data_IF_281902228260
#
_entry.id   IF_281902228260
#
_cell.length_a   1.000
_cell.length_b   1.000
_cell.length_c   1.000
_cell.angle_alpha   90.00
_cell.angle_beta   90.00
_cell.angle_gamma   90.00
#
_symmetry.space_group_name_H-M   'P 1'
#
loop_
_entity.id
_entity.type
_entity.pdbx_description
1 polymer ?
#
# COMPACT_ATOMS: atom_id res chain seq x y z
N UNK A 1 15.09 33.37 22.43
CA UNK A 1 16.44 33.47 22.20
C UNK A 1 17.46 33.23 22.26
N UNK A 2 17.70 32.25 20.74
CA UNK A 2 18.89 31.60 20.07
C UNK A 2 19.39 29.98 20.57
N UNK A 3 18.52 29.11 21.86
CA UNK A 3 19.16 27.64 21.58
C UNK A 3 18.92 26.77 20.73
N UNK A 4 16.95 26.86 20.67
CA UNK A 4 16.34 25.60 20.24
C UNK A 4 16.15 25.23 18.87
N UNK A 5 16.41 26.75 17.91
CA UNK A 5 16.58 26.71 16.66
C UNK A 5 18.17 26.17 15.93
N UNK A 6 18.97 26.58 16.73
CA UNK A 6 20.43 25.53 16.09
C UNK A 6 20.73 24.43 15.65
N UNK A 7 20.27 23.29 15.84
CA UNK A 7 19.86 21.62 15.83
C UNK A 7 19.11 21.42 14.53
N UNK A 8 18.15 22.40 13.93
CA UNK A 8 17.64 21.71 12.78
C UNK A 8 18.25 21.96 11.39
N UNK A 9 19.32 23.03 11.56
CA UNK A 9 20.44 23.34 9.75
C UNK A 9 21.48 21.99 9.94
N UNK A 10 21.92 21.47 11.26
CA UNK A 10 22.58 20.10 11.42
C UNK A 10 22.68 19.00 10.51
N UNK A 11 21.08 19.19 10.83
CA UNK A 11 19.78 17.80 10.08
C UNK A 11 19.91 18.43 8.41
N UNK A 12 20.29 19.51 7.98
CA UNK A 12 19.92 19.74 6.74
C UNK A 12 21.37 18.97 5.74
N UNK A 13 22.85 19.79 6.53
CA UNK A 13 24.08 18.82 5.78
C UNK A 13 24.16 17.72 5.59
N UNK A 14 23.38 16.69 6.35
CA UNK A 14 23.52 15.34 6.32
C UNK A 14 22.49 14.64 5.39
N UNK A 15 21.05 15.54 5.31
CA UNK A 15 20.13 15.24 4.27
C UNK A 15 20.83 15.35 2.49
N UNK A 16 22.06 16.25 2.36
CA UNK A 16 22.16 16.19 1.21
C UNK A 16 22.78 15.48 0.94
N UNK A 17 23.54 14.09 1.07
CA UNK A 17 24.43 12.76 0.84
C UNK A 17 23.39 12.09 0.66
N UNK A 18 22.00 11.77 0.90
CA UNK A 18 21.22 10.62 0.69
C UNK A 18 20.24 11.29 -1.10
N UNK A 19 21.28 11.58 -1.96
CA UNK A 19 20.82 12.02 -3.23
C UNK A 19 20.93 10.37 -4.45
N UNK A 20 19.83 9.76 -3.53
CA UNK A 20 19.82 8.46 -4.51
C UNK A 20 18.39 7.58 -4.21
N UNK A 21 17.45 7.98 -5.71
CA UNK A 21 16.12 7.22 -5.96
C UNK A 21 15.31 7.46 -5.28
N UNK A 22 14.10 7.15 -5.94
CA UNK A 22 12.59 7.74 -5.20
C UNK A 22 12.15 8.09 -4.20
N UNK A 23 12.85 6.84 -3.43
CA UNK A 23 12.52 6.46 -1.76
C UNK A 23 12.58 7.71 -0.84
N UNK A 24 13.74 8.46 -1.32
CA UNK A 24 13.96 9.63 -0.04
C UNK A 24 13.13 10.89 -1.03
N UNK A 25 12.60 11.00 -1.81
CA UNK A 25 11.27 12.34 -1.78
C UNK A 25 10.40 11.51 -1.07
N UNK A 26 10.23 10.06 -1.23
CA UNK A 26 9.16 9.50 -0.26
C UNK A 26 9.00 9.83 1.22
N UNK A 27 10.06 9.07 1.66
CA UNK A 27 10.68 9.77 3.00
C UNK A 27 10.70 11.27 3.53
N UNK A 28 11.22 12.20 2.77
CA UNK A 28 10.85 13.77 3.23
C UNK A 28 9.53 13.88 3.22
N UNK A 29 8.73 13.70 2.39
CA UNK A 29 7.34 13.62 2.38
C UNK A 29 6.51 12.83 3.45
N UNK A 30 7.54 11.69 4.13
CA UNK A 30 6.53 11.19 5.06
C UNK A 30 6.97 12.11 6.57
N UNK A 31 8.76 12.17 6.80
CA UNK A 31 8.88 13.02 8.07
C UNK A 31 8.30 14.35 7.71
N UNK A 32 8.05 14.94 6.56
CA UNK A 32 7.30 16.61 7.03
C UNK A 32 5.67 16.39 7.72
N UNK A 33 5.39 15.27 6.72
CA UNK A 33 4.24 14.65 7.55
C UNK A 33 3.88 14.40 8.61
N UNK A 34 5.16 13.65 9.56
CA UNK A 34 4.98 13.22 11.02
C UNK A 34 4.98 14.35 11.79
N UNK A 35 6.12 15.45 11.38
CA UNK A 35 6.38 16.88 11.85
C UNK A 35 4.93 17.59 12.06
N UNK A 36 4.56 17.75 10.85
CA UNK A 36 3.27 18.65 10.80
C UNK A 36 2.59 17.72 11.80
N UNK A 37 2.25 16.32 11.78
CA UNK A 37 1.22 15.97 12.96
C UNK A 37 1.77 16.19 14.34
N UNK A 38 2.75 16.40 14.94
CA UNK A 38 3.52 16.45 16.04
C UNK A 38 3.35 17.90 16.34
N UNK A 39 3.39 19.05 15.46
CA UNK A 39 3.37 20.60 15.47
C UNK A 39 2.04 21.07 15.52
N UNK A 40 1.31 22.06 16.26
CA UNK A 40 0.40 23.15 15.51
C UNK A 40 1.10 23.78 14.48
N UNK A 41 -0.23 23.78 13.55
CA UNK A 41 0.05 24.42 12.85
C UNK A 41 -0.69 25.55 12.85
N UNK A 42 -0.21 27.08 12.41
CA UNK A 42 -1.34 28.23 12.18
C UNK A 42 -2.54 27.94 11.09
N UNK A 43 -3.61 28.70 11.89
CA UNK A 43 -4.89 28.65 10.86
C UNK A 43 -4.72 28.64 9.02
N UNK A 44 -3.49 29.69 9.16
CA UNK A 44 -3.46 30.42 7.83
C UNK A 44 -3.03 29.30 7.11
N UNK A 45 -2.02 28.42 7.42
CA UNK A 45 -1.09 27.65 6.66
C UNK A 45 -2.11 26.10 6.47
N UNK A 46 -2.85 26.06 7.49
CA UNK A 46 -4.14 24.87 6.73
C UNK A 46 -4.99 24.91 5.94
N UNK A 47 -5.22 26.33 5.80
CA UNK A 47 -6.60 26.83 4.79
C UNK A 47 -5.80 26.95 3.58
N UNK A 48 -4.09 26.96 2.94
CA UNK A 48 -3.05 26.86 2.24
C UNK A 48 -3.59 25.51 1.67
N UNK A 49 -3.00 24.92 2.79
CA UNK A 49 -3.00 23.17 2.55
C UNK A 49 -4.26 22.59 1.80
N UNK A 50 -5.10 23.10 2.83
CA UNK A 50 -6.55 22.40 2.33
C UNK A 50 -6.77 22.66 0.87
N UNK A 51 -6.50 23.79 0.80
CA UNK A 51 -6.80 24.25 -1.04
C UNK A 51 -6.05 24.20 -2.10
N UNK A 52 -4.81 23.82 -1.80
CA UNK A 52 -3.74 23.20 -2.39
C UNK A 52 -4.29 21.14 -2.54
N UNK A 53 -4.28 20.98 -1.34
CA UNK A 53 -5.00 19.54 -1.68
C UNK A 53 -6.72 18.78 -2.81
N UNK A 54 -7.38 20.29 -2.49
CA UNK A 54 -8.32 20.36 -3.26
C UNK A 54 -8.12 20.59 -4.81
N UNK A 55 -7.35 21.49 -4.78
CA UNK A 55 -6.64 22.07 -6.00
C UNK A 55 -5.89 20.36 -6.85
N UNK A 56 -5.21 20.03 -6.26
CA UNK A 56 -4.71 18.52 -6.78
C UNK A 56 -5.60 17.29 -7.07
N UNK A 57 -6.49 17.45 -6.43
CA UNK A 57 -8.10 16.37 -6.38
C UNK A 57 -8.66 16.28 -7.55
N UNK A 58 -8.43 17.43 -7.97
CA UNK A 58 -9.69 18.38 -9.33
C UNK A 58 -8.55 18.33 -10.59
N UNK A 59 -6.80 18.73 -10.41
CA UNK A 59 -6.23 17.93 -11.28
C UNK A 59 -6.31 16.67 -11.54
N UNK A 60 -6.03 15.71 -10.36
CA UNK A 60 -5.63 14.26 -10.50
C UNK A 60 -7.01 13.74 -11.53
N UNK A 61 -8.55 14.43 -10.93
CA UNK A 61 -10.01 13.93 -11.95
C UNK A 61 -9.77 14.32 -13.04
N UNK A 62 -9.23 15.73 -13.57
CA UNK A 62 -9.27 16.10 -14.69
C UNK A 62 -8.18 14.76 -15.81
N UNK A 63 -7.15 14.79 -15.14
CA UNK A 63 -5.87 13.60 -15.87
C UNK A 63 -6.61 12.31 -16.04
N UNK A 64 -7.44 11.53 -14.67
CA UNK A 64 -8.03 10.32 -14.65
C UNK A 64 -9.10 10.55 -15.92
N UNK A 65 -10.23 11.67 -16.32
CA UNK A 65 -10.50 11.53 -17.28
C UNK A 65 -10.38 11.86 -18.69
N UNK A 66 -8.88 12.44 -18.50
CA UNK A 66 -8.32 12.63 -19.92
C UNK A 66 -7.53 11.06 -20.91
N UNK A 67 -7.05 10.37 -19.49
CA UNK A 67 -6.27 9.13 -19.97
C UNK A 67 -7.11 8.27 -20.63
N UNK A 68 -6.61 7.76 -21.76
CA UNK A 68 -7.45 6.56 -22.67
C UNK A 68 -7.29 5.34 -22.83
N UNK A 69 -5.32 5.21 -22.66
CA UNK A 69 -4.97 4.31 -22.39
C UNK A 69 -4.35 3.48 -21.15
N UNK A 70 -4.81 2.24 -20.26
CA UNK A 70 -4.78 1.77 -19.65
C UNK A 70 -3.37 1.66 -18.85
N UNK A 71 -2.47 1.81 -19.61
CA UNK A 71 -0.87 1.50 -19.68
C UNK A 71 -0.22 2.48 -18.93
N UNK A 72 -0.53 3.94 -18.84
CA UNK A 72 -0.57 4.70 -17.91
C UNK A 72 -0.73 4.89 -16.83
N UNK A 73 -1.80 4.23 -16.26
CA UNK A 73 -2.23 4.09 -14.52
C UNK A 73 -0.88 3.04 -13.89
N UNK A 74 -0.20 2.98 -14.19
CA UNK A 74 1.05 2.38 -13.45
C UNK A 74 1.66 3.87 -12.36
N UNK A 75 1.68 5.24 -13.15
CA UNK A 75 1.82 5.77 -11.97
C UNK A 75 0.99 6.25 -11.38
N UNK A 76 -0.04 5.44 -11.68
CA UNK A 76 -1.40 6.11 -10.28
C UNK A 76 -1.75 5.77 -9.21
N UNK A 77 -0.85 4.43 -9.24
CA UNK A 77 -0.74 3.99 -7.42
C UNK A 77 0.36 4.68 -6.62
N UNK A 78 1.26 4.91 -7.00
CA UNK A 78 2.01 5.98 -6.04
C UNK A 78 2.07 7.28 -5.99
N UNK A 79 1.15 7.90 -7.23
CA UNK A 79 0.49 9.08 -6.67
C UNK A 79 -0.78 9.46 -5.85
N UNK A 80 -1.49 8.28 -6.00
CA UNK A 80 -2.44 7.80 -4.64
C UNK A 80 -2.21 7.96 -3.30
N UNK A 81 -0.83 6.80 -3.44
CA UNK A 81 -0.02 6.64 -1.91
C UNK A 81 0.77 8.01 -1.95
N UNK A 82 1.42 8.71 -2.39
CA UNK A 82 1.85 10.15 -2.13
C UNK A 82 0.91 11.02 -1.63
N UNK A 83 -0.40 11.42 -2.44
CA UNK A 83 -1.66 12.04 -1.96
C UNK A 83 -2.47 11.93 -0.44
N UNK A 84 -2.49 10.14 -0.68
CA UNK A 84 -3.43 9.82 0.35
C UNK A 84 -2.84 9.87 1.87
N UNK A 85 -1.46 9.47 1.95
CA UNK A 85 -0.36 10.44 3.06
C UNK A 85 -0.28 11.26 3.35
N UNK A 86 -0.35 12.63 2.52
CA UNK A 86 -0.66 13.84 2.37
C UNK A 86 -1.79 14.40 3.11
N UNK A 87 -3.10 13.62 2.30
CA UNK A 87 -4.21 13.66 3.02
C UNK A 87 -4.73 13.19 4.84
N UNK A 88 -4.05 12.50 4.96
CA UNK A 88 -3.46 12.20 6.82
C UNK A 88 -3.19 12.88 7.41
N UNK A 89 -1.64 13.43 6.86
CA UNK A 89 -1.12 14.15 7.80
C UNK A 89 -2.39 15.43 7.72
N UNK A 90 -2.89 15.90 6.72
CA UNK A 90 -4.13 17.06 6.92
C UNK A 90 -4.62 16.93 7.61
N UNK A 91 -5.51 16.17 7.93
CA UNK A 91 -6.56 15.99 8.30
C UNK A 91 -6.63 15.00 9.93
N UNK A 92 -4.88 15.25 10.46
CA UNK A 92 -5.14 14.96 11.92
C UNK A 92 -4.84 15.94 12.57
N UNK A 93 -3.92 16.91 11.89
CA UNK A 93 -3.20 18.16 12.25
C UNK A 93 -4.80 19.18 11.83
N UNK A 94 -5.17 19.05 10.98
CA UNK A 94 -6.86 19.85 11.29
C UNK A 94 -7.78 19.53 12.22
N UNK A 95 -7.77 17.83 12.67
CA UNK A 95 -8.26 17.92 13.90
C UNK A 95 -8.13 17.67 15.45
N UNK A 96 -6.47 17.92 14.70
CA UNK A 96 -6.10 18.66 16.33
C UNK A 96 -6.43 20.24 16.70
N UNK A 97 -6.32 20.97 15.38
CA UNK A 97 -6.80 22.26 15.77
C UNK A 97 -7.96 22.75 15.65
N UNK A 98 -9.09 21.97 15.32
CA UNK A 98 -10.30 22.02 15.57
C UNK A 98 -10.87 21.73 17.29
N UNK A 99 -10.17 20.38 17.60
CA UNK A 99 -10.20 19.84 19.03
C UNK A 99 -9.41 21.01 20.32
N UNK A 100 -8.30 21.60 20.04
CA UNK A 100 -7.50 22.36 20.79
C UNK A 100 -8.13 23.87 21.16
N UNK A 101 -7.81 24.78 19.33
CA UNK A 101 -8.69 25.94 19.01
C UNK A 101 -10.21 26.37 19.03
N UNK A 102 -10.63 25.20 18.79
CA UNK A 102 -11.75 25.82 18.20
C UNK A 102 -12.05 26.66 16.78
N UNK A 103 -11.23 26.55 16.24
CA UNK A 103 -10.89 27.31 14.96
C UNK A 103 -9.99 26.84 14.02
N UNK A 104 -10.40 25.86 12.94
CA UNK A 104 -9.80 24.92 12.16
C UNK A 104 -9.53 25.84 10.45
N UNK A 105 -9.58 26.87 10.55
CA UNK A 105 -9.35 27.66 9.45
C UNK A 105 -10.86 28.35 8.86
N UNK A 106 -11.01 29.04 7.84
CA UNK A 106 -11.93 29.49 7.95
C UNK A 106 -12.91 28.69 6.54
N UNK A 107 -11.93 27.91 5.52
CA UNK A 107 -12.62 26.76 4.96
C UNK A 107 -12.97 25.33 5.16
N UNK A 108 -12.35 25.24 6.34
CA UNK A 108 -12.99 24.18 7.41
C UNK A 108 -14.20 24.77 7.84
N UNK A 109 -14.44 26.07 8.60
CA UNK A 109 -15.60 26.44 9.35
C UNK A 109 -16.59 26.72 7.99
N UNK A 110 -16.51 27.04 6.86
CA UNK A 110 -17.48 27.29 5.83
C UNK A 110 -18.10 25.62 5.50
N UNK A 111 -16.90 24.73 5.16
CA UNK A 111 -17.28 23.24 4.89
C UNK A 111 -18.36 22.79 5.93
N UNK A 112 -18.01 22.85 7.14
CA UNK A 112 -18.78 22.53 8.65
C UNK A 112 -20.05 22.87 8.86
N UNK A 113 -20.17 24.41 8.35
CA UNK A 113 -21.89 24.90 8.26
C UNK A 113 -22.47 24.53 7.26
N UNK A 114 -21.49 24.10 5.66
CA UNK A 114 -22.80 23.09 4.56
C UNK A 114 -22.82 22.20 4.58
N UNK A 115 -22.25 21.61 5.67
CA UNK A 115 -22.26 19.83 5.74
C UNK A 115 -23.55 19.94 7.50
N UNK A 116 -23.31 20.67 7.99
CA UNK A 116 -24.23 20.70 9.53
C UNK A 116 -25.14 21.49 9.45
N UNK A 117 -25.57 22.22 8.53
CA UNK A 117 -26.68 23.25 8.52
C UNK A 117 -28.14 22.13 8.99
N UNK A 118 -28.19 21.42 8.68
CA UNK A 118 -29.19 20.17 9.22
C UNK A 118 -29.01 19.58 10.18
N UNK A 119 -29.49 19.39 11.83
CA UNK A 119 -29.89 19.17 12.76
C UNK A 119 -31.52 18.17 12.43
N UNK A 120 -32.24 19.18 10.94
CA UNK A 120 -33.33 18.71 10.80
C UNK A 120 -33.30 17.17 10.46
N UNK A 121 -34.25 16.18 10.58
CA UNK A 121 -34.37 15.23 9.89
C UNK A 121 -34.12 14.58 8.62
N UNK A 122 -33.93 15.68 7.55
CA UNK A 122 -33.27 15.80 6.38
C UNK A 122 -31.61 15.53 6.49
N UNK A 123 -31.18 15.70 7.00
CA UNK A 123 -29.69 15.61 7.26
C UNK A 123 -29.42 14.03 7.65
N UNK A 124 -29.92 13.62 8.35
CA UNK A 124 -29.62 12.19 8.97
C UNK A 124 -29.80 11.25 7.45
N UNK A 125 -30.76 11.76 6.84
CA UNK A 125 -30.90 10.39 5.29
C UNK A 125 -29.30 11.17 4.43
N UNK A 126 -29.15 12.35 4.24
CA UNK A 126 -28.00 12.69 3.56
C UNK A 126 -26.64 12.23 4.29
N UNK A 127 -26.29 12.10 5.35
CA UNK A 127 -25.03 11.59 6.62
C UNK A 127 -25.59 9.67 6.09
N UNK A 128 -26.62 9.25 5.95
CA UNK A 128 -26.25 7.82 5.26
C UNK A 128 -26.58 7.35 3.84
N UNK A 129 -26.76 8.87 2.84
CA UNK A 129 -26.31 8.04 1.64
C UNK A 129 -24.99 8.23 1.40
N UNK A 130 -23.97 9.30 1.66
CA UNK A 130 -22.69 9.08 1.88
C UNK A 130 -22.20 8.16 2.68
N UNK A 131 -22.61 7.96 3.99
CA UNK A 131 -21.63 6.84 4.18
C UNK A 131 -22.08 5.12 3.39
N UNK A 132 -23.60 5.29 2.88
CA UNK A 132 -23.44 3.88 2.23
C UNK A 132 -22.58 3.93 0.76
N UNK A 133 -22.99 4.87 0.19
CA UNK A 133 -21.90 5.42 -1.55
C UNK A 133 -20.22 4.99 -1.04
N UNK A 134 -19.60 6.33 -0.65
CA UNK A 134 -18.34 5.76 0.43
C UNK A 134 -18.40 3.58 0.34
N UNK A 135 -19.08 3.25 1.69
CA UNK A 135 -18.79 1.37 1.72
C UNK A 135 -18.75 0.90 0.21
N UNK A 136 -19.97 1.43 -0.79
CA UNK A 136 -19.88 0.30 -1.93
C UNK A 136 -18.84 0.91 -2.73
N UNK A 137 -18.39 2.04 -2.70
CA UNK A 137 -17.38 1.98 -3.89
C UNK A 137 -15.74 1.40 -3.12
N UNK A 138 -15.78 1.05 -1.83
CA UNK A 138 -14.61 0.84 -1.89
C UNK A 138 -14.48 -0.88 -1.54
N UNK A 139 -15.87 -1.24 -1.50
CA UNK A 139 -15.97 -2.54 -1.43
C UNK A 139 -15.59 -3.30 -3.01
N UNK A 140 -16.78 -2.40 -4.12
CA UNK A 140 -16.16 -2.46 -5.42
C UNK A 140 -15.06 -2.72 -6.27
N UNK A 141 -14.49 -1.54 -5.95
CA UNK A 141 -13.14 -1.34 -5.85
C UNK A 141 -12.40 -2.64 -5.72
N UNK A 142 -12.44 -2.84 -4.54
CA UNK A 142 -11.61 -4.09 -3.88
C UNK A 142 -11.94 -5.32 -4.82
N UNK A 143 -13.01 -5.89 -5.35
CA UNK A 143 -13.45 -6.91 -5.74
C UNK A 143 -12.59 -7.22 -6.82
N UNK A 144 -12.45 -5.90 -8.08
CA UNK A 144 -11.49 -6.16 -8.92
C UNK A 144 -10.35 -6.22 -9.04
N UNK A 145 -9.48 -5.15 -7.80
CA UNK A 145 -8.21 -5.70 -7.44
C UNK A 145 -8.16 -7.10 -6.92
N UNK A 146 -8.76 -7.84 -6.42
CA UNK A 146 -9.17 -8.78 -5.52
C UNK A 146 -8.76 -10.55 -6.84
N UNK A 147 -9.83 -10.11 -7.78
CA UNK A 147 -9.45 -11.01 -9.43
C UNK A 147 -8.02 -10.72 -9.80
N UNK A 148 -7.55 -9.56 -10.37
CA UNK A 148 -6.14 -9.42 -10.63
C UNK A 148 -5.43 -10.12 -9.55
N UNK A 149 -5.51 -10.14 -8.28
CA UNK A 149 -4.34 -10.40 -7.27
C UNK A 149 -4.80 -11.98 -7.56
N UNK A 150 -5.83 -12.25 -7.15
CA UNK A 150 -6.30 -13.61 -7.73
C UNK A 150 -5.82 -14.77 -8.67
N UNK A 151 -5.43 -14.09 -9.85
CA UNK A 151 -4.81 -14.19 -11.15
C UNK A 151 -3.37 -14.16 -11.47
N UNK A 152 -2.61 -13.45 -10.76
CA UNK A 152 -1.42 -13.27 -10.29
C UNK A 152 -0.96 -14.34 -9.86
N UNK A 153 -1.23 -14.57 -8.59
CA UNK A 153 -1.15 -15.99 -8.18
C UNK A 153 -1.28 -17.26 -8.76
N UNK A 154 -2.45 -17.68 -9.80
CA UNK A 154 -2.85 -18.63 -10.32
C UNK A 154 -1.68 -18.71 -11.81
N UNK A 155 -1.33 -17.14 -11.98
CA UNK A 155 -0.29 -17.25 -13.31
C UNK A 155 1.08 -17.26 -12.76
N UNK A 156 1.74 -17.90 -11.34
CA UNK A 156 2.63 -17.95 -10.90
C UNK A 156 2.91 -19.40 -10.34
N UNK A 157 1.77 -20.21 -11.30
CA UNK A 157 1.81 -21.61 -11.00
C UNK A 157 3.24 -21.96 -12.15
N UNK A 158 3.02 -21.79 -13.19
CA UNK A 158 3.59 -22.41 -14.04
C UNK A 158 5.20 -22.26 -13.89
N UNK A 159 5.99 -21.18 -13.41
CA UNK A 159 7.27 -21.52 -12.80
C UNK A 159 7.16 -22.50 -11.96
N UNK A 160 6.43 -22.95 -11.05
CA UNK A 160 6.72 -24.32 -10.15
C UNK A 160 6.45 -25.71 -11.27
N UNK A 161 5.15 -25.14 -12.16
CA UNK A 161 5.28 -26.61 -13.32
C UNK A 161 6.42 -26.52 -14.24
N UNK A 162 7.22 -25.60 -14.55
CA UNK A 162 7.86 -25.63 -15.66
C UNK A 162 9.00 -25.95 -14.44
N UNK A 163 9.61 -25.48 -13.24
CA UNK A 163 10.83 -26.41 -12.25
C UNK A 163 10.36 -28.22 -12.25
N UNK A 164 9.13 -28.38 -12.05
CA UNK A 164 8.70 -29.77 -12.00
C UNK A 164 9.12 -30.83 -13.08
N UNK A 165 8.71 -30.15 -14.82
CA UNK A 165 8.98 -30.74 -15.65
C UNK A 165 10.33 -30.49 -16.13
N UNK A 166 11.50 -29.81 -15.67
CA UNK A 166 12.25 -29.67 -15.31
C UNK A 166 13.20 -30.94 -14.59
N UNK A 167 12.82 -31.21 -13.45
CA UNK A 167 12.89 -32.18 -12.28
C UNK A 167 12.82 -33.77 -13.42
N UNK A 168 11.61 -33.85 -13.81
CA UNK A 168 10.70 -35.02 -14.26
C UNK A 168 11.90 -35.45 -15.50
N UNK A 169 12.22 -34.57 -16.15
CA UNK A 169 13.37 -34.12 -17.68
C UNK A 169 14.64 -34.58 -17.21
N UNK A 170 14.96 -34.29 -16.04
CA UNK A 170 16.61 -34.34 -15.49
C UNK A 170 15.98 -35.53 -15.01
N UNK A 171 15.52 -36.59 -14.65
CA UNK A 171 15.32 -37.70 -13.95
C UNK A 171 15.69 -38.08 -13.04
N UNK A 172 15.22 -36.65 -11.93
CA UNK A 172 15.84 -36.69 -10.44
C UNK A 172 15.03 -37.44 -9.44
N UNK A 173 13.75 -37.69 -10.08
CA UNK A 173 12.55 -38.25 -9.18
C UNK A 173 12.57 -39.85 -9.41
N UNK A 174 13.28 -40.06 -10.63
CA UNK A 174 13.31 -41.88 -10.52
C UNK A 174 14.15 -42.32 -9.35
N UNK A 175 13.39 -42.95 -8.75
CA UNK A 175 13.97 -44.22 -7.40
C UNK A 175 15.39 -44.25 -8.14
N UNK A 176 16.52 -43.71 -7.82
CA UNK A 176 17.86 -44.22 -7.86
C UNK A 176 17.88 -45.88 -7.12
N UNK A 177 18.51 -46.71 -8.08
CA UNK A 177 18.27 -48.16 -7.08
C UNK A 177 19.99 -47.69 -5.92
N UNK A 178 19.00 -47.75 -5.36
CA UNK A 178 20.01 -48.09 -3.47
C UNK A 178 21.24 -49.31 -3.75
N UNK A 179 22.59 -48.15 -3.49
CA UNK A 179 23.74 -48.59 -3.92
C UNK A 179 24.00 -50.24 -3.10
N UNK A 180 23.21 -49.90 -2.16
CA UNK A 180 23.75 -51.16 -1.15
C UNK A 180 22.55 -52.57 -1.06
N UNK A 181 21.80 -52.44 -2.18
CA UNK A 181 20.87 -53.64 -2.53
C UNK A 181 21.43 -54.71 -2.61
N UNK A 182 22.61 -54.81 -3.36
CA UNK A 182 23.27 -56.06 -3.71
C UNK A 182 23.63 -56.82 -2.73
N UNK A 183 24.58 -56.53 -2.08
CA UNK A 183 25.08 -56.75 -0.37
C UNK A 183 24.05 -57.91 0.18
N UNK A 184 22.38 -57.35 0.21
CA UNK A 184 21.74 -57.70 0.98
C UNK A 184 20.62 -58.62 0.86
N UNK A 185 20.30 -58.79 -0.17
CA UNK A 185 19.54 -59.78 -0.85
C UNK A 185 20.11 -61.15 -1.66
N UNK A 186 19.48 -61.96 -1.09
CA UNK A 186 20.23 -63.38 -1.17
C UNK A 186 20.04 -63.79 -2.76
N UNK A 187 21.29 -64.34 -3.66
CA UNK A 187 21.22 -64.39 -4.65
C UNK A 187 19.78 -65.67 -5.35
N UNK A 188 18.97 -64.82 -6.62
CA UNK A 188 17.55 -65.78 -6.54
C UNK A 188 16.47 -65.33 -6.41
N UNK A 189 15.95 -63.96 -5.48
CA UNK A 189 14.70 -63.79 -5.16
C UNK A 189 14.87 -62.30 -6.37
N UNK A 190 13.54 -62.20 -6.65
CA UNK A 190 12.83 -61.01 -7.29
C UNK A 190 12.64 -59.23 -6.27
N UNK A 191 13.44 -58.69 -6.90
CA UNK A 191 13.61 -57.16 -6.05
C UNK A 191 12.00 -56.49 -5.15
N UNK A 192 10.70 -57.45 -5.80
CA UNK A 192 9.70 -56.93 -5.09
C UNK A 192 9.72 -57.43 -3.81
N UNK A 193 10.43 -58.64 -3.56
CA UNK A 193 10.57 -59.46 -2.10
C UNK A 193 11.53 -59.27 -1.04
N UNK A 194 12.49 -58.30 -2.02
CA UNK A 194 13.50 -58.05 -0.89
C UNK A 194 13.23 -57.14 0.42
N UNK A 195 12.97 -57.37 1.95
CA UNK A 195 12.19 -56.68 2.85
C UNK A 195 13.73 -55.83 3.40
N UNK A 196 12.93 -54.18 3.34
CA UNK A 196 14.59 -53.35 3.54
C UNK A 196 14.20 -52.30 3.39
N UNK A 197 12.76 -51.49 4.37
CA UNK A 197 13.62 -49.84 4.46
C UNK A 197 14.37 -49.08 3.42
N UNK A 198 13.75 -48.63 2.63
CA UNK A 198 13.52 -47.88 1.46
C UNK A 198 12.83 -46.38 1.65
N UNK A 199 12.58 -46.78 2.59
CA UNK A 199 10.84 -45.37 2.85
C UNK A 199 11.10 -43.79 3.26
N UNK A 200 12.29 -43.63 3.18
CA UNK A 200 12.94 -42.30 3.89
C UNK A 200 13.10 -41.17 2.99
N UNK A 201 13.68 -41.33 1.97
CA UNK A 201 13.55 -40.32 0.45
C UNK A 201 13.30 -40.39 -0.83
N UNK A 202 11.93 -40.27 -0.80
CA UNK A 202 11.52 -39.39 -1.35
C UNK A 202 10.10 -38.57 -1.04
#
# INVERSE_FOLDING_TARGET
MRSWLGEGVRAQQWLSVCAGRQDMVLATVLLIAIVMMLLPLPTWMVDILITINLMFSVILLLIAIYLSDPLDLSVFPSLLLITTLYRLSLTISTSRLVLLQHNAGNIVDAFGKFVVEEISPLGWSYYHHYYRANLLSITKGIERVAEVSARFSLDGMPGKQMSIDGDLRAGVNRCRPCPYIKTACPAGKPLSRCDGRCDEIC
#
